data_IF_395503031208
#
_entry.id   IF_395503031208
#
_cell.length_a   1.000
_cell.length_b   1.000
_cell.length_c   1.000
_cell.angle_alpha   90.00
_cell.angle_beta   90.00
_cell.angle_gamma   90.00
#
_symmetry.space_group_name_H-M   'P 1'
#
loop_
_entity.id
_entity.type
_entity.pdbx_description
1 polymer ?
#
# COMPACT_ATOMS: atom_id res chain seq x y z
N UNK A 1 -53.49 -34.66 16.38
CA UNK A 1 -53.13 -33.82 16.88
C UNK A 1 -51.74 -33.47 16.53
N UNK A 2 -50.74 -34.02 15.43
CA UNK A 2 -49.22 -33.92 15.85
C UNK A 2 -48.17 -33.49 14.96
N UNK A 3 -49.06 -32.74 14.17
CA UNK A 3 -48.69 -32.27 12.87
C UNK A 3 -47.92 -30.47 13.64
N UNK A 4 -48.69 -29.95 14.23
CA UNK A 4 -48.64 -28.45 14.41
C UNK A 4 -47.03 -28.40 14.73
N UNK A 5 -46.52 -29.33 16.12
CA UNK A 5 -45.47 -29.22 16.58
C UNK A 5 -43.90 -29.68 15.27
N UNK A 6 -44.50 -30.51 14.45
CA UNK A 6 -43.51 -30.78 13.79
C UNK A 6 -43.19 -29.74 12.69
N UNK A 7 -44.30 -29.24 11.80
CA UNK A 7 -44.27 -27.63 11.00
C UNK A 7 -43.19 -26.56 12.05
N UNK A 8 -43.73 -26.08 13.23
CA UNK A 8 -43.44 -25.01 13.68
C UNK A 8 -41.52 -25.09 13.68
N UNK A 9 -41.22 -26.83 14.06
CA UNK A 9 -39.52 -26.88 14.05
C UNK A 9 -39.10 -26.79 13.10
N UNK A 10 -39.68 -27.11 12.27
CA UNK A 10 -39.40 -27.37 10.49
C UNK A 10 -38.49 -25.49 10.43
N UNK A 11 -39.96 -24.80 10.17
CA UNK A 11 -40.11 -23.35 9.88
C UNK A 11 -38.92 -22.94 10.61
N UNK A 12 -38.69 -23.07 12.05
CA UNK A 12 -37.35 -22.71 12.67
C UNK A 12 -36.07 -22.70 12.61
N UNK A 13 -35.93 -24.01 12.29
CA UNK A 13 -34.45 -25.09 11.53
C UNK A 13 -34.19 -24.01 10.51
N UNK A 14 -35.28 -23.91 9.19
CA UNK A 14 -35.34 -23.56 8.21
C UNK A 14 -34.48 -21.83 8.07
N UNK A 15 -35.18 -21.32 9.19
CA UNK A 15 -35.00 -19.35 9.23
C UNK A 15 -33.62 -19.45 10.07
N UNK A 16 -33.12 -20.33 10.98
CA UNK A 16 -32.12 -20.42 11.13
C UNK A 16 -30.52 -20.57 10.53
N UNK A 17 -30.74 -21.28 10.00
CA UNK A 17 -29.88 -22.05 8.85
C UNK A 17 -29.95 -20.55 7.30
N UNK A 18 -31.38 -19.99 7.13
CA UNK A 18 -31.44 -19.29 5.92
C UNK A 18 -30.66 -17.66 6.63
N UNK A 19 -30.64 -17.74 7.72
CA UNK A 19 -30.11 -16.57 8.54
C UNK A 19 -28.25 -16.88 8.40
N UNK A 20 -28.23 -17.64 8.54
CA UNK A 20 -26.42 -18.05 8.92
C UNK A 20 -26.07 -18.19 7.28
N UNK A 21 -26.71 -18.79 6.15
CA UNK A 21 -26.32 -18.48 4.91
C UNK A 21 -26.69 -16.90 4.94
N UNK A 22 -27.40 -16.21 4.80
CA UNK A 22 -27.10 -14.59 4.33
C UNK A 22 -25.79 -13.73 5.01
N UNK A 23 -25.77 -14.08 6.27
CA UNK A 23 -24.68 -13.88 7.24
C UNK A 23 -23.54 -14.23 6.66
N UNK A 24 -23.17 -15.33 6.32
CA UNK A 24 -22.12 -16.00 5.62
C UNK A 24 -21.59 -15.37 4.59
N UNK A 25 -22.84 -15.01 3.46
CA UNK A 25 -22.79 -14.66 2.17
C UNK A 25 -22.13 -12.78 2.29
N UNK A 26 -22.96 -12.02 3.58
CA UNK A 26 -22.48 -11.07 3.58
C UNK A 26 -21.38 -10.46 3.78
N UNK A 27 -20.96 -11.31 4.63
CA UNK A 27 -19.07 -11.27 4.68
C UNK A 27 -18.36 -11.75 3.98
N UNK A 28 -18.63 -12.74 2.90
CA UNK A 28 -17.92 -12.62 2.07
C UNK A 28 -17.97 -11.52 0.85
N UNK A 29 -18.96 -10.90 0.59
CA UNK A 29 -18.90 -9.69 0.14
C UNK A 29 -18.09 -8.37 0.68
N UNK A 30 -18.54 -8.32 1.91
CA UNK A 30 -17.66 -7.60 2.27
C UNK A 30 -15.98 -7.61 2.24
N UNK A 31 -15.67 -9.00 2.85
CA UNK A 31 -13.99 -9.72 2.73
C UNK A 31 -13.92 -8.92 1.29
N UNK A 32 -14.33 -9.66 0.12
CA UNK A 32 -14.04 -9.61 -1.25
C UNK A 32 -13.89 -7.55 -1.40
N UNK A 33 -15.12 -6.83 -1.23
CA UNK A 33 -14.76 -5.44 -1.55
C UNK A 33 -13.15 -5.31 -0.29
N UNK A 34 -13.35 -5.05 0.40
CA UNK A 34 -12.00 -4.67 1.04
C UNK A 34 -10.58 -5.18 0.65
N UNK A 35 -10.77 -6.45 0.06
CA UNK A 35 -10.13 -6.98 -0.67
C UNK A 35 -9.25 -6.59 -1.90
N UNK A 36 -10.51 -6.39 -2.97
CA UNK A 36 -10.74 -5.58 -3.93
C UNK A 36 -9.77 -3.76 -3.70
N UNK A 37 -10.40 -3.44 -2.28
CA UNK A 37 -9.80 -1.78 -2.72
C UNK A 37 -8.27 -1.75 -2.05
N UNK A 38 -7.52 -3.07 -1.55
CA UNK A 38 -6.38 -3.01 -1.33
C UNK A 38 -5.37 -3.55 -1.71
N UNK A 39 -5.49 -5.19 -1.63
CA UNK A 39 -4.33 -5.73 -2.45
C UNK A 39 -4.75 -6.25 -4.04
N UNK A 40 -5.97 -6.14 -4.11
CA UNK A 40 -5.82 -6.29 -5.76
C UNK A 40 -6.07 -4.64 -6.69
N UNK A 41 -6.21 -3.77 -6.11
CA UNK A 41 -6.18 -2.56 -6.37
C UNK A 41 -4.48 -2.34 -6.29
N UNK A 42 -3.56 -2.71 -5.47
CA UNK A 42 -2.04 -2.53 -5.43
C UNK A 42 -1.40 -3.13 -6.38
N UNK A 43 -1.78 -4.58 -6.63
CA UNK A 43 -1.29 -5.85 -7.21
C UNK A 43 -1.13 -5.16 -8.90
N UNK A 44 -2.40 -4.51 -8.95
CA UNK A 44 -2.96 -4.15 -10.60
C UNK A 44 -1.92 -3.08 -11.09
N UNK A 45 -1.67 -2.17 -9.74
CA UNK A 45 -0.92 -1.02 -10.44
C UNK A 45 0.64 -1.27 -10.38
N UNK A 46 0.89 -2.18 -9.47
CA UNK A 46 2.41 -2.35 -9.92
C UNK A 46 2.57 -3.66 -11.15
N UNK A 47 1.55 -4.41 -11.16
CA UNK A 47 1.84 -5.29 -12.71
C UNK A 47 1.53 -4.17 -13.81
N UNK A 48 0.55 -2.99 -13.61
CA UNK A 48 0.82 -2.20 -14.93
C UNK A 48 2.69 -1.46 -15.40
N UNK A 49 3.08 -1.23 -14.22
CA UNK A 49 3.59 -0.76 -14.18
C UNK A 49 5.05 -1.84 -14.44
N UNK A 50 4.89 -2.92 -14.17
CA UNK A 50 5.87 -3.82 -14.27
C UNK A 50 5.63 -4.39 -16.06
N UNK A 51 4.26 -4.47 -16.54
CA UNK A 51 3.98 -4.70 -17.69
C UNK A 51 4.41 -3.79 -18.53
N UNK A 52 4.53 -2.90 -18.67
CA UNK A 52 4.92 -1.31 -19.42
C UNK A 52 6.41 -1.79 -19.30
N UNK A 53 7.08 -1.74 -18.03
CA UNK A 53 8.65 -1.86 -18.49
C UNK A 53 9.07 -3.18 -18.99
N UNK A 54 8.50 -4.07 -18.83
CA UNK A 54 8.56 -5.16 -20.10
C UNK A 54 8.23 -5.10 -21.32
N UNK A 55 7.11 -4.31 -21.51
CA UNK A 55 6.84 -4.56 -23.24
C UNK A 55 7.12 -3.34 -23.21
N UNK A 56 7.98 -2.46 -22.83
CA UNK A 56 9.01 -1.16 -23.46
C UNK A 56 10.49 -1.80 -23.72
N UNK A 57 10.61 -3.23 -23.33
CA UNK A 57 11.84 -3.41 -24.61
C UNK A 57 11.78 -4.15 -25.63
N UNK A 58 10.60 -4.53 -26.01
CA UNK A 58 10.39 -5.39 -27.06
C UNK A 58 9.66 -5.00 -28.22
N UNK A 59 9.51 -5.08 -29.52
CA UNK A 59 9.24 -4.38 -30.58
C UNK A 59 7.35 -3.92 -30.38
N UNK A 60 6.86 -2.86 -31.02
CA UNK A 60 5.48 -2.65 -31.14
C UNK A 60 4.22 -3.82 -31.21
N UNK A 61 4.86 -4.58 -32.49
CA UNK A 61 4.35 -5.72 -32.99
C UNK A 61 4.21 -6.72 -31.51
N UNK A 62 5.49 -7.07 -31.25
CA UNK A 62 5.70 -8.27 -30.10
C UNK A 62 4.53 -8.19 -28.75
N UNK A 63 4.80 -6.87 -28.47
CA UNK A 63 4.30 -6.24 -27.14
C UNK A 63 2.79 -6.46 -27.64
N UNK A 64 1.84 -5.85 -28.65
CA UNK A 64 0.37 -5.78 -28.76
C UNK A 64 0.42 -7.40 -29.19
N UNK A 65 0.81 -7.88 -29.51
CA UNK A 65 0.50 -9.81 -29.37
C UNK A 65 0.71 -10.34 -27.94
N UNK A 66 1.24 -9.80 -27.05
CA UNK A 66 1.26 -10.10 -25.63
C UNK A 66 0.92 -9.68 -24.60
N UNK A 67 0.01 -8.61 -24.72
CA UNK A 67 -0.29 -7.47 -24.07
C UNK A 67 -2.06 -8.34 -23.21
N UNK A 68 -2.43 -8.51 -24.78
CA UNK A 68 -3.93 -9.31 -24.06
C UNK A 68 -3.77 -10.86 -23.40
N UNK A 69 -2.43 -11.21 -23.43
CA UNK A 69 -2.60 -12.76 -23.09
C UNK A 69 -2.19 -12.23 -21.36
N UNK A 70 -1.52 -11.01 -21.27
CA UNK A 70 -0.96 -11.04 -20.01
C UNK A 70 -1.96 -10.16 -19.30
N UNK A 71 -2.67 -9.47 -19.75
CA UNK A 71 -3.97 -9.02 -19.08
C UNK A 71 -5.15 -9.83 -18.62
N UNK A 72 -5.18 -10.29 -19.42
CA UNK A 72 -5.99 -11.45 -19.32
C UNK A 72 -5.56 -12.62 -18.16
N UNK A 73 -4.40 -13.45 -17.87
CA UNK A 73 -4.01 -14.13 -17.14
C UNK A 73 -4.00 -13.24 -15.67
N UNK A 74 -3.51 -12.17 -15.57
CA UNK A 74 -3.59 -10.86 -14.64
C UNK A 74 -4.50 -11.26 -13.63
N UNK A 75 -5.81 -11.04 -14.62
CA UNK A 75 -6.72 -10.93 -14.21
C UNK A 75 -7.23 -12.02 -13.80
N UNK A 76 -7.34 -13.33 -14.38
CA UNK A 76 -7.52 -14.51 -13.75
C UNK A 76 -6.71 -14.77 -12.29
N UNK A 77 -5.70 -14.43 -12.35
CA UNK A 77 -4.81 -14.46 -10.97
C UNK A 77 -5.28 -13.76 -9.71
N UNK A 78 -5.37 -12.40 -10.18
CA UNK A 78 -6.21 -11.35 -9.62
C UNK A 78 -7.33 -11.67 -8.64
N UNK A 79 -8.34 -12.48 -10.01
CA UNK A 79 -9.52 -13.06 -9.36
C UNK A 79 -9.84 -14.59 -8.52
N UNK A 80 -8.62 -14.92 -8.50
CA UNK A 80 -8.31 -16.18 -7.47
C UNK A 80 -7.69 -15.41 -6.06
N UNK A 81 -6.89 -14.81 -6.28
CA UNK A 81 -6.28 -14.16 -4.82
C UNK A 81 -7.16 -13.71 -4.47
N UNK A 82 -7.97 -12.24 -4.94
CA UNK A 82 -9.37 -11.72 -4.59
C UNK A 82 -10.36 -13.10 -3.57
N UNK A 83 -10.52 -14.39 -4.22
CA UNK A 83 -11.63 -14.86 -3.68
C UNK A 83 -11.02 -15.93 -2.80
N UNK A 84 -9.82 -16.25 -3.20
CA UNK A 84 -8.94 -16.95 -1.62
C UNK A 84 -8.90 -16.08 -0.34
N UNK A 85 -8.35 -14.87 -0.59
CA UNK A 85 -8.36 -13.73 0.93
C UNK A 85 -9.73 -13.72 1.37
N UNK A 86 -10.38 -13.18 0.10
CA UNK A 86 -11.77 -13.17 0.74
C UNK A 86 -12.43 -13.75 1.96
N UNK A 87 -12.43 -15.26 1.29
CA UNK A 87 -13.08 -16.50 2.07
C UNK A 87 -12.01 -16.31 3.83
N UNK A 88 -10.59 -16.13 3.66
CA UNK A 88 -9.89 -16.29 4.80
C UNK A 88 -10.32 -15.01 5.62
N UNK A 89 -10.71 -14.35 5.27
CA UNK A 89 -11.25 -12.89 6.20
C UNK A 89 -12.81 -12.49 6.38
N UNK A 90 -13.02 -13.62 5.67
CA UNK A 90 -15.04 -13.92 6.16
C UNK A 90 -14.55 -15.23 7.00
N UNK A 91 -14.18 -15.79 6.81
CA UNK A 91 -14.19 -16.92 8.34
C UNK A 91 -13.46 -16.17 9.44
N UNK A 92 -12.48 -14.91 9.63
CA UNK A 92 -11.74 -14.56 10.68
C UNK A 92 -12.39 -13.36 11.77
N UNK A 93 -13.15 -12.36 10.57
CA UNK A 93 -13.86 -11.72 10.96
C UNK A 93 -14.95 -12.08 11.17
N UNK A 94 -15.76 -11.16 11.73
CA UNK A 94 -17.30 -10.84 11.84
C UNK A 94 -17.74 -9.70 10.89
N UNK A 95 -19.18 -9.72 10.97
CA UNK A 95 -19.95 -8.29 9.60
C UNK A 95 -19.52 -7.19 9.93
N UNK A 96 -19.69 -7.32 11.44
CA UNK A 96 -18.95 -5.84 11.96
C UNK A 96 -18.28 -5.15 11.94
N UNK A 97 -17.21 -6.08 12.16
CA UNK A 97 -15.30 -5.71 11.61
C UNK A 97 -15.23 -5.50 10.51
N UNK A 98 -16.12 -6.48 9.43
CA UNK A 98 -15.31 -5.67 7.81
C UNK A 98 -16.05 -4.83 7.55
N UNK A 99 -17.55 -4.23 8.07
CA UNK A 99 -18.15 -3.38 8.04
C UNK A 99 -16.92 -1.66 8.49
N UNK A 100 -16.87 -2.36 9.48
CA UNK A 100 -15.95 -1.18 10.10
C UNK A 100 -14.92 -0.83 9.19
N UNK A 101 -13.70 -2.03 9.13
CA UNK A 101 -12.78 -2.00 8.09
C UNK A 101 -13.05 -1.90 6.30
N UNK A 102 -13.64 -2.00 5.71
CA UNK A 102 -15.06 -1.15 4.63
C UNK A 102 -15.01 0.35 4.82
N UNK A 103 -15.32 0.94 5.85
CA UNK A 103 -15.72 1.96 6.41
C UNK A 103 -14.59 3.10 6.19
N UNK A 104 -12.93 2.31 6.76
CA UNK A 104 -11.99 3.64 6.55
C UNK A 104 -11.04 2.87 5.13
N UNK A 105 -11.83 2.61 4.35
CA UNK A 105 -11.78 2.04 3.18
C UNK A 105 -12.18 3.14 2.10
N UNK A 106 -13.34 3.38 2.62
CA UNK A 106 -14.31 4.08 2.22
C UNK A 106 -14.41 5.96 2.49
N UNK A 107 -13.50 6.19 3.63
CA UNK A 107 -13.13 7.08 4.06
C UNK A 107 -12.38 8.17 2.84
N UNK A 108 -12.78 9.38 2.79
CA UNK A 108 -12.54 9.97 1.87
C UNK A 108 -11.02 10.49 2.00
N UNK A 109 -10.37 10.84 3.30
CA UNK A 109 -9.73 10.90 4.15
C UNK A 109 -8.29 9.93 3.95
N UNK A 110 -8.64 9.13 3.97
CA UNK A 110 -7.88 7.87 4.30
C UNK A 110 -7.61 7.26 2.52
N UNK A 111 -8.48 7.60 1.44
CA UNK A 111 -8.50 7.55 0.10
C UNK A 111 -7.44 8.74 0.10
N UNK A 112 -7.39 9.72 0.12
CA UNK A 112 -6.57 10.76 0.07
C UNK A 112 -5.09 10.41 0.49
N UNK A 113 -4.96 10.16 1.44
CA UNK A 113 -3.47 9.52 2.39
C UNK A 113 -3.42 8.66 1.25
N UNK A 114 -3.88 7.79 0.82
CA UNK A 114 -3.63 6.40 0.24
C UNK A 114 -2.92 7.03 -1.19
N UNK A 115 -3.82 7.74 -1.71
CA UNK A 115 -3.29 8.67 -2.91
C UNK A 115 -2.10 9.40 -2.88
N UNK A 116 -2.06 10.02 -2.10
CA UNK A 116 -0.34 10.72 -1.54
C UNK A 116 0.55 9.78 -1.19
N UNK A 117 0.33 8.86 -0.62
CA UNK A 117 1.61 7.70 -0.64
C UNK A 117 1.76 7.14 -1.98
N UNK A 118 0.99 6.95 -2.73
CA UNK A 118 0.95 5.92 -4.10
C UNK A 118 1.64 6.82 -5.05
N UNK A 119 1.24 8.01 -4.93
CA UNK A 119 1.69 9.68 -6.15
C UNK A 119 3.57 9.40 -6.62
N UNK A 120 3.93 8.88 -7.00
CA UNK A 120 5.64 8.62 -7.23
C UNK A 120 5.78 9.77 -7.25
N UNK A 121 5.38 11.32 -7.96
CA UNK A 121 5.74 12.57 -7.52
C UNK A 121 5.46 13.44 -6.42
N UNK A 122 4.77 12.86 -5.23
CA UNK A 122 4.56 13.16 -3.94
C UNK A 122 5.89 13.29 -3.08
N UNK A 123 5.39 14.60 -2.38
CA UNK A 123 6.54 15.19 -1.84
C UNK A 123 6.70 13.93 -0.44
N UNK A 124 5.68 12.93 -0.06
CA UNK A 124 5.90 11.75 0.79
C UNK A 124 6.80 10.89 0.23
N UNK A 125 6.59 10.37 -1.06
CA UNK A 125 7.59 9.74 -1.44
C UNK A 125 9.12 9.84 -1.93
N UNK A 126 9.27 11.59 -2.16
CA UNK A 126 10.35 11.74 -2.37
C UNK A 126 11.15 11.74 -0.79
N UNK A 127 10.39 11.94 -0.10
CA UNK A 127 11.57 11.75 1.16
C UNK A 127 11.65 10.21 1.85
N UNK A 128 10.50 9.43 1.11
CA UNK A 128 10.67 7.78 1.55
C UNK A 128 11.45 7.48 0.58
N UNK A 129 12.07 7.64 -0.53
CA UNK A 129 12.75 7.64 -1.57
C UNK A 129 14.88 8.21 -0.92
N UNK A 130 14.30 9.72 -0.47
CA UNK A 130 15.96 10.12 -0.04
C UNK A 130 16.33 9.55 1.29
N UNK A 131 15.38 8.84 1.80
CA UNK A 131 15.62 7.99 3.40
C UNK A 131 16.07 7.50 3.18
N UNK A 132 15.10 5.97 2.19
CA UNK A 132 16.03 4.70 1.91
C UNK A 132 17.56 4.72 1.27
N UNK A 133 17.59 5.94 0.60
CA UNK A 133 18.55 6.09 -0.53
C UNK A 133 20.42 6.49 0.57
N UNK A 134 19.31 6.90 1.78
CA UNK A 134 20.60 7.53 2.85
C UNK A 134 21.11 5.99 3.59
N UNK A 135 19.82 5.40 3.95
CA UNK A 135 19.64 4.22 4.68
C UNK A 135 20.85 2.71 3.61
N UNK A 136 20.66 2.99 2.03
CA UNK A 136 21.61 1.77 1.39
C UNK A 136 23.06 2.34 1.36
N UNK A 137 22.95 3.87 1.18
CA UNK A 137 24.48 3.98 1.45
C UNK A 137 25.07 3.89 3.11
N UNK A 138 24.52 4.14 3.66
CA UNK A 138 25.45 3.86 4.97
C UNK A 138 25.16 2.43 5.11
N UNK A 139 24.38 1.29 4.71
CA UNK A 139 24.77 -0.23 4.77
C UNK A 139 25.94 -0.70 3.43
N UNK A 140 26.29 0.47 2.46
CA UNK A 140 27.14 0.08 1.34
C UNK A 140 28.42 0.24 2.32
N UNK A 141 28.66 1.69 2.88
CA UNK A 141 30.06 1.73 3.84
C UNK A 141 30.41 0.92 4.94
N UNK A 142 29.47 0.29 5.38
CA UNK A 142 29.13 -0.40 6.80
C UNK A 142 29.82 -2.04 5.76
N UNK A 143 29.20 -2.56 4.46
CA UNK A 143 29.64 -3.40 4.11
C UNK A 143 31.65 -3.29 4.12
N UNK A 144 32.01 -2.08 3.18
CA UNK A 144 32.73 -1.66 2.81
C UNK A 144 34.27 -1.86 3.79
N UNK A 145 33.66 -1.54 5.28
CA UNK A 145 34.49 -1.11 6.32
C UNK A 145 34.73 -2.69 6.76
N UNK A 146 34.03 -3.69 6.50
CA UNK A 146 34.00 -5.17 7.04
C UNK A 146 34.44 -5.90 6.14
N UNK A 147 34.96 -5.31 4.82
CA UNK A 147 35.38 -5.89 3.64
C UNK A 147 36.73 -5.44 3.69
N UNK A 148 37.37 -4.71 4.01
CA UNK A 148 38.79 -4.34 4.35
C UNK A 148 39.44 -4.40 5.90
N UNK A 149 40.35 -5.10 5.89
CA UNK A 149 40.82 -6.01 7.08
C UNK A 149 41.62 -4.26 7.88
N UNK A 150 40.87 -4.06 8.83
CA UNK A 150 41.82 -3.94 10.13
C UNK A 150 42.16 -2.26 9.84
N UNK A 151 41.47 -1.38 9.05
CA UNK A 151 41.68 0.19 9.11
C UNK A 151 40.47 1.13 8.97
N UNK A 152 39.88 0.99 10.70
CA UNK A 152 39.14 2.06 10.98
C UNK A 152 39.86 3.29 10.47
N UNK A 153 38.95 4.65 9.91
CA UNK A 153 39.59 5.49 9.76
C UNK A 153 39.78 5.79 11.21
N UNK A 154 40.86 6.70 11.47
CA UNK A 154 41.66 6.67 12.91
C UNK A 154 40.48 8.09 13.21
N UNK A 155 40.32 8.19 14.35
CA UNK A 155 39.42 9.41 15.05
C UNK A 155 40.51 10.49 15.06
N UNK A 156 40.53 11.23 13.82
CA UNK A 156 42.15 11.84 13.63
C UNK A 156 41.81 12.87 12.52
N UNK A 157 40.98 13.85 12.70
CA UNK A 157 41.01 15.02 11.70
C UNK A 157 39.63 15.92 11.83
N UNK A 158 39.21 16.42 12.78
CA UNK A 158 37.97 16.93 12.45
C UNK A 158 38.70 17.96 11.47
N UNK A 159 37.95 18.69 10.48
CA UNK A 159 38.57 20.00 9.73
C UNK A 159 38.54 21.10 11.16
N UNK A 160 39.73 21.81 11.44
CA UNK A 160 39.20 23.20 12.31
C UNK A 160 37.84 24.09 11.52
N UNK A 161 36.80 24.51 12.36
CA UNK A 161 36.12 25.20 12.01
C UNK A 161 36.53 26.82 11.49
N UNK A 162 36.01 26.73 10.13
CA UNK A 162 36.28 28.37 9.18
C UNK A 162 35.93 29.49 10.38
N UNK A 163 36.78 30.09 10.22
CA UNK A 163 36.77 31.58 11.01
C UNK A 163 34.89 32.40 10.33
N UNK A 164 33.88 32.24 11.46
CA UNK A 164 33.01 32.73 10.90
C UNK A 164 33.09 34.28 10.43
N UNK A 165 32.62 34.90 9.26
CA UNK A 165 33.17 36.38 8.78
C UNK A 165 32.55 37.28 10.02
N UNK A 166 32.63 38.37 10.27
CA UNK A 166 31.78 39.31 11.23
C UNK A 166 30.79 39.80 10.81
N UNK A 167 29.80 39.85 11.43
CA UNK A 167 28.72 40.88 11.20
C UNK A 167 28.52 41.82 10.39
N UNK A 168 28.03 42.06 9.00
CA UNK A 168 27.98 43.52 8.76
C UNK A 168 27.51 44.53 9.24
N UNK A 169 27.73 45.57 9.24
CA UNK A 169 27.18 46.91 9.75
C UNK A 169 25.11 46.69 9.19
N UNK A 170 24.63 47.35 10.42
CA UNK A 170 23.40 47.72 10.10
C UNK A 170 23.51 48.86 9.30
N UNK A 171 22.37 48.88 8.40
CA UNK A 171 21.69 50.22 7.85
C UNK A 171 21.30 51.25 8.68
N UNK A 172 21.91 52.33 8.57
CA UNK A 172 20.94 53.71 9.13
C UNK A 172 19.91 53.47 8.91
N UNK A 173 18.65 54.19 9.93
CA UNK A 173 17.15 54.59 10.01
C UNK A 173 17.12 55.73 8.37
N UNK A 174 16.17 55.37 8.00
CA UNK A 174 16.49 56.55 6.99
C UNK A 174 15.47 58.08 7.88
N UNK A 175 15.95 59.40 7.30
CA UNK A 175 15.08 60.36 7.82
C UNK A 175 13.60 59.94 7.76
N UNK A 176 12.77 60.28 8.66
CA UNK A 176 11.21 60.50 8.65
C UNK A 176 11.00 62.05 7.49
N UNK A 177 9.48 61.78 6.57
CA UNK A 177 9.20 62.97 6.10
C UNK A 177 8.56 63.84 6.57
N UNK A 178 8.15 64.60 6.40
CA UNK A 178 7.37 66.03 7.32
C UNK A 178 5.94 65.94 6.93
#
# INVERSE_FOLDING_TARGET
MRLLPRLAAGLALALVLAGTARADDERLALARDIVTKTVARNLTAAFKQAEEKTLSAMTAEQSAKLRPDLEKTFAQERDGLVDGLAKEYAQKFDATELKRLAAIYDDPVYQKFQALNADPTSMVTTITKDAVTKMMNLLSLAALSQQGNGQAPAPGAAPAPAPVPAPAPMPAPAPAKP
#
